data_IF_862824342434
#
_entry.id   IF_862824342434
#
_cell.length_a   1.000
_cell.length_b   1.000
_cell.length_c   1.000
_cell.angle_alpha   90.00
_cell.angle_beta   90.00
_cell.angle_gamma   90.00
#
_symmetry.space_group_name_H-M   'P 1'
#
loop_
_entity.id
_entity.type
_entity.pdbx_description
1 polymer ?
#
# COMPACT_ATOMS: atom_id res chain seq x y z
N UNK A 1 7.14 -2.25 17.79
CA UNK A 1 7.57 -3.94 17.38
C UNK A 1 6.91 -3.65 15.77
N UNK A 2 7.89 -4.27 15.10
CA UNK A 2 7.51 -4.32 13.30
C UNK A 2 6.94 -5.29 12.43
N UNK A 3 6.01 -4.83 12.04
CA UNK A 3 5.53 -6.37 11.37
C UNK A 3 5.13 -6.04 9.60
N UNK A 4 6.11 -6.81 8.99
CA UNK A 4 5.56 -6.97 7.49
C UNK A 4 4.78 -7.78 6.93
N UNK A 5 4.39 -6.66 5.48
CA UNK A 5 3.35 -8.18 4.89
C UNK A 5 2.75 -9.69 4.44
N UNK A 6 1.84 -9.90 5.65
CA UNK A 6 2.18 -11.68 5.75
C UNK A 6 1.66 -12.34 4.83
N UNK A 7 0.98 -11.61 3.26
CA UNK A 7 0.91 -12.67 2.10
C UNK A 7 2.14 -12.61 1.25
N UNK A 8 3.53 -11.90 1.66
CA UNK A 8 4.83 -11.75 0.78
C UNK A 8 4.58 -12.69 -0.15
N UNK A 9 4.54 -13.97 0.03
CA UNK A 9 5.20 -15.04 -0.85
C UNK A 9 4.17 -15.21 -1.52
N UNK A 10 2.92 -14.87 -1.58
CA UNK A 10 1.93 -15.18 -2.53
C UNK A 10 1.72 -14.06 -3.56
N UNK A 11 1.73 -12.67 -2.70
CA UNK A 11 2.04 -11.74 -3.49
C UNK A 11 2.87 -11.32 -4.73
N UNK A 12 3.85 -12.06 -4.67
CA UNK A 12 5.30 -12.18 -5.45
C UNK A 12 5.69 -12.96 -5.95
N UNK A 13 6.60 -13.38 -6.85
CA UNK A 13 7.79 -14.50 -7.17
C UNK A 13 7.98 -15.07 -6.03
N UNK A 14 7.63 -16.45 -5.75
CA UNK A 14 8.05 -17.50 -4.80
C UNK A 14 9.42 -16.96 -4.44
N UNK A 15 10.20 -17.63 -5.79
CA UNK A 15 11.90 -17.54 -5.73
C UNK A 15 12.17 -16.20 -4.60
N UNK A 16 11.59 -15.38 -4.35
CA UNK A 16 12.43 -13.90 -4.40
C UNK A 16 12.72 -14.10 -2.72
N UNK A 17 11.86 -14.84 -1.82
CA UNK A 17 11.59 -15.33 -0.61
C UNK A 17 11.72 -16.91 -0.29
N UNK A 18 12.53 -18.14 -1.15
CA UNK A 18 12.23 -18.97 -0.93
C UNK A 18 12.32 -19.89 0.35
N UNK A 19 12.84 -19.50 1.20
CA UNK A 19 13.09 -19.72 2.94
C UNK A 19 12.46 -19.38 3.89
N UNK A 20 11.63 -18.36 3.41
CA UNK A 20 10.90 -17.35 4.51
C UNK A 20 9.51 -17.63 4.47
N UNK A 21 9.30 -17.64 5.74
CA UNK A 21 7.59 -17.76 5.98
C UNK A 21 6.86 -16.29 6.13
N UNK A 22 6.21 -16.33 6.10
CA UNK A 22 5.02 -15.05 6.54
C UNK A 22 3.60 -15.91 6.82
N UNK A 23 2.94 -14.82 8.18
CA UNK A 23 2.00 -15.12 8.18
C UNK A 23 1.51 -14.09 9.13
N UNK A 24 0.47 -14.01 9.64
CA UNK A 24 -0.33 -13.66 11.12
C UNK A 24 -0.12 -14.46 12.04
N UNK A 25 0.74 -13.91 13.04
CA UNK A 25 1.39 -15.24 14.46
C UNK A 25 0.87 -13.97 15.53
N UNK A 26 -0.64 -14.17 16.11
CA UNK A 26 -1.01 -13.86 16.84
C UNK A 26 -0.93 -14.08 17.94
N UNK A 27 -0.17 -15.53 18.10
CA UNK A 27 0.64 -15.74 19.78
C UNK A 27 1.92 -15.04 19.73
N UNK A 28 2.79 -15.04 18.67
CA UNK A 28 4.24 -14.24 18.58
C UNK A 28 4.03 -12.86 19.15
N UNK A 29 3.21 -12.22 18.18
CA UNK A 29 3.02 -10.90 18.51
C UNK A 29 2.80 -10.47 19.92
N UNK A 30 1.76 -11.32 20.62
CA UNK A 30 1.62 -11.36 21.81
C UNK A 30 2.89 -11.76 22.91
N UNK A 31 3.51 -12.55 22.64
CA UNK A 31 4.77 -12.52 23.71
C UNK A 31 5.81 -11.59 22.79
N UNK A 32 5.84 -10.85 21.99
CA UNK A 32 6.88 -9.95 21.85
C UNK A 32 6.27 -8.60 22.37
N UNK A 33 5.03 -8.88 22.58
CA UNK A 33 4.58 -7.36 23.36
C UNK A 33 4.43 -7.34 24.86
N UNK A 34 4.37 -8.92 25.78
CA UNK A 34 4.68 -9.44 26.76
C UNK A 34 5.85 -8.85 27.19
N UNK A 35 6.84 -9.46 26.20
CA UNK A 35 8.21 -9.27 26.36
C UNK A 35 8.63 -7.79 26.66
N UNK A 36 8.27 -6.87 25.34
CA UNK A 36 8.49 -5.55 25.52
C UNK A 36 8.54 -4.90 26.87
N UNK A 37 7.14 -5.00 27.13
CA UNK A 37 6.28 -4.62 28.90
C UNK A 37 7.25 -5.24 29.81
N UNK A 38 7.35 -6.07 29.63
CA UNK A 38 8.42 -7.20 30.75
C UNK A 38 9.71 -6.46 31.05
N UNK A 39 10.57 -5.80 29.77
CA UNK A 39 11.64 -5.47 29.84
C UNK A 39 11.60 -3.52 30.33
N UNK A 40 10.04 -3.10 30.36
CA UNK A 40 10.15 -1.95 31.37
C UNK A 40 9.41 -0.99 29.96
N UNK A 41 9.06 -1.30 29.01
CA UNK A 41 8.47 -0.62 27.91
C UNK A 41 7.22 -0.14 28.20
N UNK A 42 7.26 1.40 28.67
CA UNK A 42 6.01 1.90 29.00
C UNK A 42 5.11 2.71 28.09
N UNK A 43 5.05 2.40 26.65
CA UNK A 43 4.16 2.55 25.13
C UNK A 43 4.98 1.48 24.45
N UNK A 44 3.46 0.62 23.72
CA UNK A 44 3.78 -0.35 22.47
C UNK A 44 3.69 0.22 21.65
N UNK A 45 4.11 0.40 20.47
CA UNK A 45 3.22 0.58 19.23
C UNK A 45 3.59 -0.72 18.11
N UNK A 46 3.01 -1.11 17.37
CA UNK A 46 3.29 -1.48 16.20
C UNK A 46 3.31 -1.09 14.71
N UNK A 47 4.05 -1.32 14.13
CA UNK A 47 4.48 -0.76 12.60
C UNK A 47 4.07 -1.82 11.97
N UNK A 48 3.06 -1.59 11.37
CA UNK A 48 2.46 -2.79 10.78
C UNK A 48 2.95 -2.44 9.11
N UNK A 49 2.69 -3.37 8.65
CA UNK A 49 1.90 -3.38 7.35
C UNK A 49 1.24 -4.48 6.45
N UNK A 50 0.53 -5.01 7.29
CA UNK A 50 -0.46 -6.23 7.25
C UNK A 50 -1.89 -5.54 6.40
N UNK A 51 -1.97 -4.49 6.59
CA UNK A 51 -3.46 -3.57 5.82
C UNK A 51 -4.18 -3.29 7.11
N UNK A 52 -4.82 -2.40 6.66
CA UNK A 52 -6.07 -1.56 7.58
C UNK A 52 -7.26 -2.60 8.70
N UNK A 53 -7.85 -3.11 7.73
CA UNK A 53 -8.76 -4.34 8.00
C UNK A 53 -8.23 -5.38 8.74
N UNK A 54 -7.15 -6.29 8.90
CA UNK A 54 -6.27 -6.83 9.49
C UNK A 54 -5.69 -6.50 10.65
N UNK A 55 -5.15 -5.21 10.61
CA UNK A 55 -4.60 -4.32 11.99
C UNK A 55 -6.02 -3.93 12.41
N UNK A 56 -7.02 -3.89 12.28
CA UNK A 56 -8.32 -3.76 12.71
C UNK A 56 -8.86 -4.71 13.55
N UNK A 57 -8.42 -5.92 13.14
CA UNK A 57 -9.09 -6.99 13.37
C UNK A 57 -7.37 -7.69 14.59
N UNK A 58 -6.59 -7.81 14.55
CA UNK A 58 -5.53 -7.83 14.98
C UNK A 58 -5.38 -6.96 16.51
N UNK A 59 -5.96 -5.94 16.55
CA UNK A 59 -5.82 -5.06 17.75
C UNK A 59 -6.83 -5.37 18.44
N UNK A 60 -8.11 -6.16 18.00
CA UNK A 60 -8.79 -7.00 18.96
C UNK A 60 -8.42 -8.16 19.50
N UNK A 61 -7.54 -8.95 19.00
CA UNK A 61 -7.13 -10.18 19.04
C UNK A 61 -5.71 -10.30 19.86
N UNK A 62 -5.26 -9.18 20.60
CA UNK A 62 -3.75 -8.80 21.49
C UNK A 62 -4.50 -8.21 22.32
N UNK A 63 -3.55 -7.79 23.59
CA UNK A 63 -3.45 -6.85 24.31
C UNK A 63 -2.24 -6.28 24.62
N UNK A 64 -2.13 -5.33 25.26
CA UNK A 64 -0.78 -4.49 25.56
C UNK A 64 -0.67 -3.47 24.60
N UNK A 65 -1.11 -3.61 23.01
CA UNK A 65 -0.27 -2.14 22.36
C UNK A 65 -1.38 -1.19 22.71
N UNK A 66 -0.81 0.02 22.32
CA UNK A 66 -1.32 1.30 22.72
C UNK A 66 -1.51 2.21 21.20
N UNK A 67 -0.85 1.53 20.46
CA UNK A 67 -1.06 1.98 18.49
C UNK A 67 -0.75 1.14 17.59
N UNK A 68 -1.58 1.34 16.32
CA UNK A 68 -0.24 1.07 15.52
C UNK A 68 -0.79 1.85 14.41
N UNK A 69 0.49 1.89 14.00
CA UNK A 69 0.82 2.62 12.51
C UNK A 69 1.06 1.81 11.31
N UNK A 70 -0.55 1.99 10.71
CA UNK A 70 -1.01 0.49 9.81
C UNK A 70 0.30 1.27 8.38
N UNK A 71 -0.07 0.42 7.11
CA UNK A 71 0.34 0.29 5.74
C UNK A 71 -0.46 -0.48 4.79
N UNK A 72 0.08 -0.63 3.39
CA UNK A 72 -0.29 -2.08 2.41
C UNK A 72 -1.69 -1.00 2.07
N UNK A 73 -3.08 -0.98 2.66
CA UNK A 73 -3.93 -0.86 2.01
C UNK A 73 -3.98 0.52 1.71
N UNK A 74 -3.22 1.50 1.81
CA UNK A 74 -3.39 3.10 1.31
C UNK A 74 -3.92 3.92 1.89
N UNK A 75 -5.01 3.68 3.17
CA UNK A 75 -6.07 4.27 3.29
C UNK A 75 -5.41 5.34 4.08
N UNK A 76 -6.20 6.59 4.11
CA UNK A 76 -6.29 7.60 5.02
C UNK A 76 -7.44 7.86 5.76
N UNK A 77 -6.68 7.75 7.17
CA UNK A 77 -7.94 7.73 8.39
C UNK A 77 -7.14 9.12 8.68
N UNK A 78 -8.49 10.28 8.75
CA UNK A 78 -8.31 11.79 9.49
C UNK A 78 -8.20 11.81 10.97
N UNK A 79 -8.88 10.67 11.32
CA UNK A 79 -8.96 10.24 12.81
C UNK A 79 -8.54 8.57 12.89
N UNK A 80 -7.90 8.34 14.04
CA UNK A 80 -7.34 7.25 14.60
C UNK A 80 -9.04 5.96 14.36
N UNK A 81 -9.06 4.97 14.66
CA UNK A 81 -10.15 4.06 14.74
C UNK A 81 -9.68 3.32 16.62
N UNK A 82 -10.40 3.39 17.25
CA UNK A 82 -9.95 2.56 18.44
C UNK A 82 -10.61 1.20 18.54
N UNK A 83 -9.93 0.46 18.78
CA UNK A 83 -10.59 -0.81 18.99
C UNK A 83 -9.76 -1.65 20.40
N UNK A 84 -10.77 -1.40 21.30
CA UNK A 84 -10.22 -1.78 23.07
C UNK A 84 -9.54 0.01 22.93
N UNK A 85 -8.20 -0.87 23.65
CA UNK A 85 -7.53 0.44 24.14
C UNK A 85 -6.22 0.85 22.81
N UNK A 86 -6.04 0.23 21.84
CA UNK A 86 -5.22 0.62 21.20
C UNK A 86 -5.92 1.53 19.94
N UNK A 87 -4.95 2.43 19.29
CA UNK A 87 -5.19 3.60 18.46
C UNK A 87 -5.02 2.74 16.92
N UNK A 88 -5.50 2.43 15.83
CA UNK A 88 -5.27 1.87 14.85
C UNK A 88 -5.32 3.32 13.57
N UNK A 89 -3.85 3.86 12.90
CA UNK A 89 -3.81 4.38 12.78
C UNK A 89 -3.37 4.47 10.84
N UNK A 90 -3.74 4.90 10.12
CA UNK A 90 -3.34 4.80 8.80
C UNK A 90 -2.89 6.39 7.46
N UNK A 91 -2.04 6.40 7.18
CA UNK A 91 -1.37 7.63 6.67
C UNK A 91 -1.46 7.91 5.14
N UNK A 92 -2.40 7.48 3.95
CA UNK A 92 -2.47 7.31 2.82
C UNK A 92 -1.22 6.57 2.23
N UNK A 93 -0.66 7.34 0.95
CA UNK A 93 0.15 6.54 0.15
C UNK A 93 1.14 7.88 -0.53
N UNK A 94 2.68 7.55 -1.53
CA UNK A 94 2.58 8.60 -2.28
C UNK A 94 3.48 9.88 -1.57
N UNK A 95 3.04 10.41 0.21
CA UNK A 95 3.48 11.26 0.80
C UNK A 95 2.41 12.23 0.95
N UNK A 96 1.33 12.39 0.37
CA UNK A 96 0.16 12.65 0.17
C UNK A 96 0.37 13.32 1.93
N UNK A 97 -0.12 12.60 2.99
CA UNK A 97 0.00 12.82 4.30
C UNK A 97 1.34 12.31 5.65
N UNK A 98 1.34 13.31 6.25
CA UNK A 98 1.71 12.99 7.24
C UNK A 98 1.32 12.08 8.72
N UNK A 99 1.19 11.15 9.10
CA UNK A 99 0.74 10.70 10.19
C UNK A 99 1.50 11.35 11.67
N UNK A 100 0.69 12.10 12.58
CA UNK A 100 1.39 12.50 13.60
C UNK A 100 0.87 11.85 15.11
N UNK A 101 1.28 11.27 15.85
CA UNK A 101 1.21 10.56 16.90
C UNK A 101 1.74 10.93 17.90
N UNK A 102 0.89 12.37 18.72
CA UNK A 102 1.86 12.54 19.87
C UNK A 102 1.29 11.53 21.41
N UNK A 103 2.47 11.19 22.40
CA UNK A 103 2.12 9.96 23.50
C UNK A 103 2.58 10.84 24.72
N UNK A 104 2.01 11.05 25.31
CA UNK A 104 2.01 11.41 26.96
C UNK A 104 2.16 9.72 27.45
N UNK A 105 3.81 10.15 27.98
CA UNK A 105 4.15 8.38 28.73
C UNK A 105 4.64 8.80 29.85
N UNK A 106 3.95 8.25 31.21
CA UNK A 106 4.50 7.95 32.87
C UNK A 106 4.49 7.27 32.63
N UNK A 107 5.55 7.08 33.91
CA UNK A 107 6.09 5.67 34.80
C UNK A 107 4.72 4.31 34.96
N UNK A 108 3.41 5.04 34.63
CA UNK A 108 2.13 4.06 34.77
C UNK A 108 2.22 3.44 33.74
N UNK A 109 2.40 4.13 32.32
CA UNK A 109 2.07 3.74 30.98
C UNK A 109 1.92 5.56 30.45
N UNK A 110 1.28 5.06 28.93
CA UNK A 110 0.26 5.93 28.01
C UNK A 110 -0.84 6.62 28.85
N UNK A 111 -0.79 7.99 28.89
CA UNK A 111 -1.63 8.79 29.70
C UNK A 111 -3.02 9.44 28.69
N UNK A 112 -2.12 9.48 27.46
CA UNK A 112 -2.70 10.54 26.42
C UNK A 112 -1.98 10.28 25.07
N UNK A 113 -2.83 9.96 24.23
CA UNK A 113 -2.67 9.69 22.70
C UNK A 113 -3.45 10.89 22.37
N UNK A 114 -2.56 11.19 21.15
CA UNK A 114 -3.34 12.23 20.34
C UNK A 114 -2.78 12.23 18.73
N UNK A 115 -3.69 12.42 18.01
CA UNK A 115 -3.03 12.22 16.09
C UNK A 115 -4.20 13.21 15.69
N UNK A 116 -2.69 13.26 14.55
CA UNK A 116 -3.31 14.30 13.32
C UNK A 116 -2.76 13.58 12.08
N UNK A 117 -3.84 13.88 11.26
CA UNK A 117 -2.83 13.69 9.75
C UNK A 117 -2.92 14.98 8.94
N UNK A 118 -1.78 15.21 8.76
CA UNK A 118 -0.86 16.58 7.86
C UNK A 118 -1.21 16.49 6.58
N UNK A 119 -1.98 16.82 5.81
CA UNK A 119 -1.64 16.78 4.32
C UNK A 119 -0.14 17.36 3.57
N UNK A 120 0.37 17.10 2.51
CA UNK A 120 1.36 17.32 1.90
C UNK A 120 1.32 17.83 0.92
N UNK A 121 1.42 19.37 1.35
CA UNK A 121 1.21 20.38 0.13
C UNK A 121 2.77 20.84 -0.21
N UNK A 122 3.50 20.53 -1.71
CA UNK A 122 4.64 20.85 -1.95
C UNK A 122 4.50 22.32 -2.08
N UNK A 123 3.36 23.18 -2.74
CA UNK A 123 2.95 24.55 -3.00
C UNK A 123 3.60 24.66 -1.67
N UNK A 124 3.20 24.82 -0.79
CA UNK A 124 3.00 25.63 0.85
C UNK A 124 4.33 25.30 1.64
N UNK A 125 4.71 24.23 1.25
CA UNK A 125 5.99 23.96 2.31
C UNK A 125 7.22 23.94 1.83
N UNK A 126 8.02 24.72 1.90
CA UNK A 126 9.55 25.02 2.08
C UNK A 126 10.30 23.54 1.91
N UNK A 127 10.98 23.28 0.44
CA UNK A 127 11.71 22.38 -0.08
C UNK A 127 12.72 22.29 1.24
N UNK A 128 13.12 20.84 1.89
CA UNK A 128 14.69 20.99 2.19
C UNK A 128 15.77 20.94 1.42
N UNK A 129 16.89 21.86 1.52
CA UNK A 129 17.36 22.06 0.13
C UNK A 129 18.60 20.46 0.52
N UNK A 130 18.90 19.84 1.28
CA UNK A 130 19.64 18.79 1.34
C UNK A 130 18.54 17.91 0.60
N UNK A 131 18.16 17.15 1.09
CA UNK A 131 16.83 16.53 0.08
C UNK A 131 16.77 16.35 -1.17
N UNK A 132 16.52 17.97 -1.23
CA UNK A 132 16.18 18.50 -3.08
C UNK A 132 17.65 18.07 -3.94
N UNK A 133 18.78 18.70 -3.49
CA UNK A 133 19.82 18.41 -3.97
C UNK A 133 20.06 16.69 -4.06
N UNK A 134 20.02 15.84 -3.01
CA UNK A 134 20.26 14.50 -2.84
C UNK A 134 19.56 13.80 -4.02
N UNK A 135 18.31 14.05 -4.32
CA UNK A 135 17.11 13.79 -5.51
C UNK A 135 17.43 13.97 -6.54
N UNK A 136 17.87 15.08 -6.62
CA UNK A 136 18.41 15.98 -7.89
C UNK A 136 19.44 15.05 -8.69
N UNK A 137 20.62 14.89 -7.76
CA UNK A 137 21.61 14.17 -8.04
C UNK A 137 21.45 12.57 -8.46
N UNK A 138 20.36 12.17 -7.79
CA UNK A 138 20.34 10.29 -8.05
C UNK A 138 19.68 10.32 -9.27
N UNK A 139 19.01 11.42 -9.42
CA UNK A 139 17.63 11.75 -10.91
C UNK A 139 18.94 11.98 -11.89
N UNK A 140 19.75 12.83 -12.00
CA UNK A 140 20.43 13.48 -13.40
C UNK A 140 20.92 12.33 -14.28
N UNK A 141 21.22 11.14 -13.89
CA UNK A 141 21.38 10.35 -14.92
C UNK A 141 20.41 9.89 -15.80
N UNK A 142 18.78 9.98 -15.19
CA UNK A 142 17.98 9.38 -15.76
C UNK A 142 16.63 10.47 -16.19
N UNK A 143 17.33 11.66 -15.80
CA UNK A 143 16.03 12.51 -16.00
C UNK A 143 15.66 12.81 -17.51
N UNK A 144 16.42 12.90 -18.59
CA UNK A 144 15.71 12.68 -19.80
C UNK A 144 15.22 11.60 -20.17
N UNK A 145 15.47 10.60 -20.01
CA UNK A 145 14.46 9.32 -19.96
C UNK A 145 13.22 9.09 -19.12
N UNK A 146 13.05 9.42 -18.21
CA UNK A 146 12.10 9.54 -17.21
C UNK A 146 11.01 11.16 -17.60
N UNK A 147 11.96 11.84 -17.92
CA UNK A 147 10.89 13.33 -18.84
C UNK A 147 10.49 13.24 -20.23
N UNK A 148 10.65 11.97 -20.83
CA UNK A 148 10.17 11.75 -22.27
C UNK A 148 8.91 11.56 -22.19
N UNK A 149 8.02 12.67 -22.95
CA UNK A 149 6.82 12.59 -23.49
C UNK A 149 6.37 11.33 -24.50
N UNK A 150 5.50 10.81 -23.71
CA UNK A 150 5.04 9.86 -25.04
C UNK A 150 3.69 10.27 -25.35
N UNK A 151 2.64 11.28 -24.87
CA UNK A 151 1.23 11.17 -25.01
C UNK A 151 0.91 12.39 -23.97
N UNK A 152 -0.16 13.04 -24.12
CA UNK A 152 -1.00 13.90 -23.58
C UNK A 152 -2.24 13.52 -23.29
N UNK A 153 -2.53 13.96 -22.38
CA UNK A 153 -4.15 12.84 -21.56
C UNK A 153 -5.13 13.82 -21.95
N UNK A 154 -6.44 13.34 -22.26
CA UNK A 154 -7.21 14.16 -22.55
C UNK A 154 -8.59 14.40 -21.49
N UNK A 155 -8.21 13.22 -20.29
CA UNK A 155 -9.22 12.79 -19.40
C UNK A 155 -8.28 12.73 -18.27
N UNK A 156 -9.14 12.77 -16.96
CA UNK A 156 -8.32 12.30 -15.58
C UNK A 156 -7.90 10.50 -15.98
N UNK A 157 -6.48 10.54 -16.00
CA UNK A 157 -6.09 9.61 -15.80
C UNK A 157 -5.93 9.38 -13.99
N UNK A 158 -6.14 8.21 -13.51
CA UNK A 158 -6.50 7.32 -12.12
C UNK A 158 -5.88 6.01 -12.01
N UNK A 159 -5.15 5.62 -10.94
CA UNK A 159 -4.77 4.35 -10.65
C UNK A 159 -5.85 3.82 -9.93
N UNK A 160 -6.01 4.27 -8.62
CA UNK A 160 -6.76 3.32 -7.29
C UNK A 160 -8.24 3.31 -7.64
N UNK A 161 -9.18 2.30 -7.92
CA UNK A 161 -10.46 1.90 -7.92
C UNK A 161 -10.96 0.38 -7.30
N UNK A 162 -11.68 0.54 -6.99
CA UNK A 162 -12.10 -1.42 -6.37
C UNK A 162 -12.39 -2.44 -7.86
N UNK A 163 -12.65 -1.85 -8.80
CA UNK A 163 -13.12 -2.52 -10.02
C UNK A 163 -12.39 -2.07 -11.45
N UNK A 164 -12.18 -0.57 -11.48
CA UNK A 164 -11.57 -0.17 -12.35
C UNK A 164 -10.92 1.15 -12.13
N UNK A 165 -9.81 1.62 -13.10
CA UNK A 165 -9.51 3.16 -12.82
C UNK A 165 -8.82 3.19 -14.27
N UNK A 166 -8.79 4.73 -14.59
CA UNK A 166 -8.75 4.90 -16.39
C UNK A 166 -7.24 4.72 -16.68
N UNK A 167 -6.71 5.00 -15.62
CA UNK A 167 -5.07 4.88 -16.30
C UNK A 167 -4.69 3.05 -16.22
N UNK A 168 -5.33 2.27 -15.67
CA UNK A 168 -5.43 0.89 -15.82
C UNK A 168 -6.25 0.59 -17.31
N UNK A 169 -7.33 1.14 -17.44
CA UNK A 169 -8.02 1.49 -18.98
C UNK A 169 -7.32 1.38 -19.74
N UNK A 170 -5.98 2.22 -20.04
CA UNK A 170 -5.38 2.86 -20.83
C UNK A 170 -3.79 1.61 -21.13
N UNK A 171 -3.88 0.97 -20.15
CA UNK A 171 -2.59 -0.30 -20.37
C UNK A 171 -3.41 -1.24 -20.83
N UNK A 172 -4.51 -1.54 -20.62
CA UNK A 172 -5.60 -2.93 -20.65
C UNK A 172 -5.86 -2.67 -22.31
N UNK A 173 -6.40 -1.69 -23.04
CA UNK A 173 -5.79 -1.29 -24.13
C UNK A 173 -5.02 -1.49 -25.18
N UNK A 174 -4.01 -0.55 -24.39
CA UNK A 174 -2.54 -1.04 -25.09
C UNK A 174 -2.55 -2.88 -25.50
N UNK A 175 -2.22 -3.51 -24.00
CA UNK A 175 -1.90 -4.69 -24.30
C UNK A 175 -2.94 -5.73 -25.01
N UNK A 176 -4.27 -5.24 -25.29
CA UNK A 176 -5.47 -5.71 -26.11
C UNK A 176 -5.02 -6.05 -27.37
N UNK A 177 -4.48 -4.60 -27.86
CA UNK A 177 -4.05 -4.21 -29.17
C UNK A 177 -2.71 -4.59 -29.55
N UNK A 178 -1.45 -4.59 -28.53
CA UNK A 178 -0.20 -5.41 -29.04
C UNK A 178 -0.02 -6.87 -28.87
N UNK A 179 -1.48 -7.33 -27.88
CA UNK A 179 -1.31 -9.21 -27.72
C UNK A 179 -2.16 -9.39 -28.78
N UNK A 180 -3.29 -8.25 -29.62
CA UNK A 180 -4.52 -8.86 -30.17
C UNK A 180 -4.87 -9.90 -29.72
N UNK A 181 -5.60 -9.92 -28.04
CA UNK A 181 -6.13 -10.27 -27.55
C UNK A 181 -7.51 -10.10 -27.16
N UNK A 182 -8.26 -10.69 -26.78
CA UNK A 182 -9.63 -10.69 -26.74
C UNK A 182 -9.89 -9.95 -24.89
N UNK A 183 -9.33 -10.32 -23.98
CA UNK A 183 -9.84 -10.29 -22.53
C UNK A 183 -8.12 -9.67 -22.10
N UNK A 184 -7.53 -8.46 -21.27
CA UNK A 184 -6.69 -8.69 -20.44
C UNK A 184 -6.76 -8.42 -19.36
N UNK A 185 -5.95 -8.67 -18.47
CA UNK A 185 -5.70 -8.30 -16.92
C UNK A 185 -4.77 -7.82 -16.70
N UNK A 186 -5.18 -6.30 -15.05
CA UNK A 186 -4.04 -5.86 -15.03
C UNK A 186 -4.27 -6.47 -13.50
N UNK A 187 -3.08 -6.14 -12.76
CA UNK A 187 -3.06 -6.19 -11.20
C UNK A 187 -3.49 -4.78 -10.24
N UNK A 188 -4.69 -5.03 -9.58
CA UNK A 188 -5.15 -4.26 -9.20
C UNK A 188 -4.21 -3.62 -7.90
N UNK A 189 -3.99 -3.18 -8.29
CA UNK A 189 -2.41 -2.25 -7.46
C UNK A 189 -2.76 -1.38 -6.86
N UNK A 190 -2.79 -0.61 -5.66
CA UNK A 190 -2.82 0.87 -5.03
C UNK A 190 -1.99 1.72 -5.06
N UNK A 191 -1.04 1.51 -5.45
CA UNK A 191 0.66 2.38 -6.04
C UNK A 191 0.04 2.92 -7.43
N UNK A 192 0.41 4.18 -7.57
CA UNK A 192 0.35 5.11 -8.88
C UNK A 192 0.04 6.32 -8.50
N UNK A 193 0.65 7.67 -9.39
CA UNK A 193 0.07 8.03 -9.73
C UNK A 193 -0.88 9.12 -10.55
N UNK A 194 -1.59 10.09 -10.70
CA UNK A 194 -3.05 10.83 -11.11
C UNK A 194 -2.21 12.24 -12.32
N UNK A 195 -3.01 11.85 -13.18
CA UNK A 195 -2.92 12.55 -14.36
C UNK A 195 -3.76 13.44 -14.64
N UNK A 196 -3.87 14.79 -14.50
CA UNK A 196 -4.85 15.52 -14.78
C UNK A 196 -5.04 15.82 -16.48
N UNK A 197 -6.39 16.00 -17.33
CA UNK A 197 -6.58 16.80 -18.45
C UNK A 197 -5.70 17.67 -18.89
N UNK A 198 -5.21 17.52 -20.44
CA UNK A 198 -4.14 18.30 -20.77
C UNK A 198 -2.62 17.98 -20.10
N UNK A 199 -2.39 17.14 -19.04
CA UNK A 199 -1.09 16.75 -18.67
C UNK A 199 -0.27 15.62 -19.57
N UNK A 200 1.13 15.97 -20.04
CA UNK A 200 1.92 15.25 -20.75
C UNK A 200 1.96 13.64 -19.77
N UNK A 201 1.65 12.60 -20.49
CA UNK A 201 2.05 11.19 -19.86
C UNK A 201 3.59 11.00 -20.09
N UNK A 202 4.61 11.11 -19.33
CA UNK A 202 5.81 10.93 -19.40
C UNK A 202 6.29 9.41 -19.28
N UNK A 203 7.44 8.72 -19.43
CA UNK A 203 8.00 7.35 -19.31
C UNK A 203 8.12 7.27 -17.59
N UNK A 204 8.38 8.33 -16.84
CA UNK A 204 7.89 8.47 -15.32
C UNK A 204 6.77 7.70 -15.00
N UNK A 205 6.05 8.67 -15.68
CA UNK A 205 4.33 8.24 -15.22
C UNK A 205 4.21 6.76 -15.69
N UNK A 206 4.54 6.38 -16.66
CA UNK A 206 4.40 4.98 -16.88
C UNK A 206 5.44 3.84 -16.09
N UNK A 207 5.98 4.44 -15.71
CA UNK A 207 6.83 3.63 -14.78
C UNK A 207 5.95 3.71 -13.74
N UNK A 208 5.63 4.38 -12.86
CA UNK A 208 4.94 4.91 -11.82
C UNK A 208 3.64 3.53 -11.72
N UNK A 209 3.02 3.35 -12.40
CA UNK A 209 1.89 2.71 -12.52
C UNK A 209 2.56 0.86 -12.95
N UNK A 210 3.63 0.61 -13.59
CA UNK A 210 4.03 -0.60 -13.65
C UNK A 210 5.24 -1.14 -13.53
N UNK A 211 6.23 -0.50 -12.66
CA UNK A 211 7.76 -0.26 -11.99
C UNK A 211 7.48 -1.96 -11.04
N UNK A 212 6.68 -3.01 -11.58
CA UNK A 212 7.41 -4.33 -11.07
C UNK A 212 8.99 -4.53 -11.60
N UNK A 213 9.54 -5.62 -10.39
CA UNK A 213 10.67 -6.08 -11.01
C UNK A 213 10.42 -7.63 -11.88
N UNK A 214 9.31 -8.07 -12.37
CA UNK A 214 8.57 -8.79 -13.09
C UNK A 214 7.65 -8.26 -14.23
N UNK A 215 8.15 -7.30 -14.87
CA UNK A 215 6.99 -7.01 -15.83
C UNK A 215 6.76 -7.27 -16.86
N UNK A 216 6.71 -8.51 -17.01
CA UNK A 216 6.75 -9.53 -17.95
C UNK A 216 5.44 -9.52 -18.56
N UNK A 217 4.85 -9.25 -19.84
CA UNK A 217 3.22 -9.57 -20.21
C UNK A 217 3.25 -11.10 -21.05
N UNK A 218 2.41 -11.59 -20.60
CA UNK A 218 2.27 -13.16 -21.41
C UNK A 218 0.94 -12.94 -21.64
N UNK A 219 0.75 -13.82 -22.97
CA UNK A 219 -0.32 -13.71 -23.67
C UNK A 219 -0.63 -15.49 -23.47
N UNK A 220 -1.95 -15.59 -23.13
CA UNK A 220 -2.31 -17.18 -22.85
C UNK A 220 -3.69 -17.42 -23.36
N UNK A 221 -4.18 -18.69 -23.99
CA UNK A 221 -5.60 -19.00 -23.94
C UNK A 221 -5.98 -19.41 -22.64
N UNK A 222 -7.31 -19.06 -22.46
CA UNK A 222 -7.76 -19.74 -20.94
C UNK A 222 -9.42 -19.83 -21.59
N UNK A 223 -10.05 -20.72 -20.76
CA UNK A 223 -11.37 -21.00 -21.15
C UNK A 223 -12.29 -20.41 -20.72
N UNK A 224 -13.50 -19.96 -21.04
CA UNK A 224 -14.41 -18.86 -20.15
C UNK A 224 -14.58 -19.44 -18.89
N UNK A 225 -14.39 -20.45 -18.51
CA UNK A 225 -14.52 -21.21 -17.67
C UNK A 225 -13.01 -20.90 -16.44
N UNK A 226 -12.19 -21.05 -16.47
CA UNK A 226 -10.86 -20.67 -16.31
C UNK A 226 -11.07 -18.79 -15.81
N UNK A 227 -11.63 -18.28 -16.41
CA UNK A 227 -12.10 -16.79 -16.66
C UNK A 227 -12.71 -16.65 -15.33
N UNK A 228 -14.01 -17.60 -15.40
CA UNK A 228 -15.04 -17.59 -14.43
C UNK A 228 -13.83 -17.25 -13.13
N UNK A 229 -13.85 -18.32 -13.08
CA UNK A 229 -12.73 -19.10 -11.50
C UNK A 229 -11.94 -17.57 -11.36
N UNK A 230 -10.87 -17.58 -12.19
CA UNK A 230 -10.33 -16.30 -11.76
C UNK A 230 -10.81 -15.22 -11.32
N UNK A 231 -11.82 -14.80 -11.52
CA UNK A 231 -12.70 -13.35 -11.05
C UNK A 231 -13.13 -14.16 -9.81
N UNK A 232 -13.89 -14.58 -9.45
CA UNK A 232 -14.42 -15.57 -8.58
C UNK A 232 -13.39 -15.59 -7.37
N UNK A 233 -12.14 -16.10 -7.67
CA UNK A 233 -11.33 -16.42 -6.36
C UNK A 233 -10.75 -14.89 -6.35
N UNK A 234 -10.59 -13.74 -6.72
CA UNK A 234 -10.22 -12.60 -6.95
C UNK A 234 -11.18 -11.74 -5.69
N UNK A 235 -12.82 -11.87 -6.67
CA UNK A 235 -13.67 -11.40 -5.56
C UNK A 235 -13.93 -11.90 -4.32
N UNK A 236 -13.93 -13.47 -3.71
CA UNK A 236 -13.67 -14.09 -2.58
C UNK A 236 -12.73 -13.51 -1.68
N UNK A 237 -11.63 -13.24 -2.48
CA UNK A 237 -10.47 -12.65 -1.50
C UNK A 237 -11.07 -11.20 -0.96
N UNK A 238 -11.55 -10.19 -1.85
CA UNK A 238 -11.26 -8.68 -1.47
C UNK A 238 -12.53 -8.91 -1.00
N UNK A 239 -13.75 -9.18 -1.16
CA UNK A 239 -14.61 -9.15 -0.20
C UNK A 239 -15.01 -9.99 1.04
N UNK A 240 -14.34 -11.18 1.42
CA UNK A 240 -14.20 -11.51 2.24
C UNK A 240 -14.86 -11.04 3.30
N UNK A 241 -15.52 -11.49 4.20
CA UNK A 241 -16.60 -11.27 5.20
C UNK A 241 -15.22 -10.71 6.42
N UNK A 242 -14.22 -11.75 6.62
CA UNK A 242 -13.04 -11.99 7.53
C UNK A 242 -11.61 -11.22 6.97
N UNK A 243 -11.59 -10.34 7.74
CA UNK A 243 -10.29 -9.36 7.30
C UNK A 243 -8.85 -10.33 7.23
N UNK A 244 -8.87 -11.41 7.83
CA UNK A 244 -7.29 -12.33 7.91
C UNK A 244 -7.28 -12.98 6.55
N UNK A 245 -8.52 -12.82 5.91
CA UNK A 245 -7.94 -13.94 4.61
C UNK A 245 -8.25 -12.49 3.16
N UNK A 246 -8.33 -11.49 3.74
CA UNK A 246 -7.88 -9.97 2.61
C UNK A 246 -6.99 -9.76 2.44
N UNK A 247 -6.46 -10.03 1.53
CA UNK A 247 -4.78 -9.85 0.90
C UNK A 247 -4.69 -8.04 1.03
N UNK A 248 -5.37 -7.10 0.86
CA UNK A 248 -5.57 -5.49 0.80
C UNK A 248 -5.01 -5.50 -1.18
N UNK A 249 -5.40 -6.09 -1.54
CA UNK A 249 -5.65 -5.65 -3.34
C UNK A 249 -6.87 -5.32 -3.83
N UNK A 250 -7.19 -4.66 -4.89
CA UNK A 250 -8.24 -4.60 -5.42
C UNK A 250 -8.49 -5.74 -6.32
N UNK A 251 -9.84 -5.68 -7.87
CA UNK A 251 -10.06 -6.41 -8.47
C UNK A 251 -9.80 -5.80 -9.82
#
# INVERSE_FOLDING_TARGET
IGQAFPYTPIANPRYFVPEWTFGIQEARLQGAIDEARGQGAKAVVLLSHNGSHVDLKLASRVRGLDAILGGHTHDAFPRPIRVGSTLVTNAGSNGKFLGVLDMDVGAGGVKDLRYRLLPVFSNLLEADAGMAAYVAEARRPFEAKLGEKLAVTEGLLYRRGSFNGTFDELILRALLKEKQAEIAFSPGFRWGTTLLPGEAITLEHLMDQTAITYPHTTLNELSGAQIKAILEDLADNVLHADPYLQHGGDM
#
